data_IF_472923613143
#
_entry.id   IF_472923613143
#
_cell.length_a   1.000
_cell.length_b   1.000
_cell.length_c   1.000
_cell.angle_alpha   90.00
_cell.angle_beta   90.00
_cell.angle_gamma   90.00
#
_symmetry.space_group_name_H-M   'P 1'
#
loop_
_entity.id
_entity.type
_entity.pdbx_description
1 polymer ?
#
# COMPACT_ATOMS: atom_id res chain seq x y z
N UNK A 1 -33.12 -10.21 -10.06
CA UNK A 1 -33.02 -8.61 -9.72
C UNK A 1 -32.04 -9.52 -8.35
N UNK A 2 -30.62 -9.27 -8.87
CA UNK A 2 -29.65 -9.58 -7.34
C UNK A 2 -30.22 -8.22 -6.50
N UNK A 3 -30.06 -8.73 -5.00
CA UNK A 3 -29.61 -8.21 -3.90
C UNK A 3 -28.44 -7.90 -3.66
N UNK A 4 -27.92 -7.11 -4.13
CA UNK A 4 -26.23 -6.84 -3.40
C UNK A 4 -26.84 -6.34 -2.08
N UNK A 5 -25.73 -7.03 -0.80
CA UNK A 5 -26.13 -6.99 0.24
C UNK A 5 -25.27 -5.76 0.31
N UNK A 6 -25.10 -4.95 1.76
CA UNK A 6 -23.69 -3.98 1.75
C UNK A 6 -23.21 -4.32 1.52
N UNK A 7 -21.89 -4.27 1.25
CA UNK A 7 -20.28 -4.90 1.59
C UNK A 7 -20.24 -4.33 2.99
N UNK A 8 -19.89 -5.39 3.85
CA UNK A 8 -19.33 -4.69 5.01
C UNK A 8 -17.73 -4.61 4.68
N UNK A 9 -17.35 -3.34 5.34
CA UNK A 9 -16.01 -2.81 5.11
C UNK A 9 -15.39 -3.92 5.98
N UNK A 10 -14.34 -4.30 5.33
CA UNK A 10 -12.98 -5.55 5.92
C UNK A 10 -12.60 -4.60 6.37
N UNK A 11 -11.43 -5.79 7.24
CA UNK A 11 -10.31 -5.27 8.02
C UNK A 11 -9.27 -5.98 7.48
N UNK A 12 -7.88 -5.80 6.83
CA UNK A 12 -7.19 -6.33 6.56
C UNK A 12 -5.60 -5.81 7.31
N UNK A 13 -4.52 -6.78 7.13
CA UNK A 13 -3.85 -6.23 8.12
C UNK A 13 -2.23 -6.73 7.45
N UNK A 14 -1.30 -5.59 7.42
CA UNK A 14 -0.13 -5.48 6.99
C UNK A 14 0.95 -5.14 8.15
N UNK A 15 1.94 -6.50 7.77
CA UNK A 15 3.17 -5.83 8.89
C UNK A 15 3.86 -5.88 8.17
N UNK A 16 4.83 -5.14 9.25
CA UNK A 16 5.84 -4.05 9.00
C UNK A 16 7.32 -4.48 9.63
N UNK A 17 8.19 -5.19 8.68
CA UNK A 17 9.04 -6.00 9.18
C UNK A 17 10.55 -5.92 8.42
N UNK A 18 11.57 -5.82 8.95
CA UNK A 18 12.58 -6.16 8.90
C UNK A 18 13.05 -7.10 8.12
N UNK A 19 12.55 -8.50 7.80
CA UNK A 19 12.98 -9.00 6.62
C UNK A 19 11.70 -9.83 6.39
N UNK A 20 11.64 -10.42 5.27
CA UNK A 20 10.19 -11.15 4.82
C UNK A 20 10.24 -12.14 3.73
N UNK A 21 9.47 -12.44 2.56
CA UNK A 21 9.69 -13.29 1.51
C UNK A 21 10.23 -12.61 0.93
N UNK A 22 9.94 -11.06 0.31
CA UNK A 22 10.30 -10.55 -0.76
C UNK A 22 11.95 -9.58 0.06
N UNK A 23 12.56 -10.19 0.92
CA UNK A 23 13.66 -9.90 1.55
C UNK A 23 13.84 -9.06 2.85
N UNK A 24 14.61 -7.85 2.87
CA UNK A 24 15.13 -7.31 3.81
C UNK A 24 13.88 -5.72 3.95
N UNK A 25 13.27 -4.92 4.78
CA UNK A 25 12.77 -4.24 4.85
C UNK A 25 11.87 -4.23 3.73
N UNK A 26 10.43 -4.81 4.85
CA UNK A 26 9.18 -5.38 3.99
C UNK A 26 7.99 -5.09 4.46
N UNK A 27 6.76 -4.60 4.06
CA UNK A 27 5.12 -4.65 4.29
C UNK A 27 5.12 -5.78 3.91
N UNK A 28 4.18 -6.86 4.91
CA UNK A 28 3.93 -7.94 4.25
C UNK A 28 2.11 -8.48 4.18
N UNK A 29 1.43 -8.50 3.45
CA UNK A 29 1.74 -8.83 1.94
C UNK A 29 2.17 -7.57 1.29
N UNK A 30 2.96 -7.30 0.34
CA UNK A 30 3.46 -6.05 -0.50
C UNK A 30 2.98 -5.78 -1.66
N UNK A 31 1.36 -6.47 -1.72
CA UNK A 31 0.07 -6.00 -2.43
C UNK A 31 -1.17 -6.71 -1.89
N UNK A 32 -1.56 -5.65 -1.85
CA UNK A 32 -2.99 -6.17 -1.15
C UNK A 32 -4.53 -5.54 -2.25
N UNK A 33 -5.13 -6.18 -2.65
CA UNK A 33 -6.64 -5.62 -3.29
C UNK A 33 -7.53 -5.58 -1.68
N UNK A 34 -8.04 -4.88 -2.23
CA UNK A 34 -9.13 -4.53 -1.19
C UNK A 34 -10.80 -3.68 -1.98
N UNK A 35 -11.33 -3.64 -1.64
CA UNK A 35 -12.89 -2.76 -1.96
C UNK A 35 -13.07 -1.52 -1.23
N UNK A 36 -13.19 -0.65 -2.16
CA UNK A 36 -13.62 0.83 -1.54
C UNK A 36 -14.80 0.76 0.04
N UNK A 37 -14.06 1.72 0.88
CA UNK A 37 -14.52 1.13 2.33
C UNK A 37 -13.95 -0.09 3.43
N UNK A 38 -12.93 -0.67 2.89
CA UNK A 38 -12.18 -1.67 3.35
C UNK A 38 -10.93 -0.65 4.52
N UNK A 39 -10.10 -1.08 5.46
CA UNK A 39 -9.57 -0.51 6.08
C UNK A 39 -8.03 -1.58 6.30
N UNK A 40 -7.00 -1.26 6.53
CA UNK A 40 -5.73 -1.57 6.13
C UNK A 40 -4.89 -1.20 7.47
N UNK A 41 -4.82 -2.25 8.62
CA UNK A 41 -4.54 -1.79 9.56
C UNK A 41 -2.57 -2.15 9.52
N UNK A 42 -2.10 -1.64 9.41
CA UNK A 42 -0.05 -1.34 9.73
C UNK A 42 0.27 -1.79 10.83
N UNK A 43 0.91 -2.68 11.00
CA UNK A 43 1.38 -3.64 12.20
C UNK A 43 2.59 -3.36 12.11
N UNK A 44 3.18 -2.78 13.44
CA UNK A 44 4.55 -2.08 13.94
C UNK A 44 5.07 -3.97 14.25
N UNK A 45 5.15 -4.88 13.50
CA UNK A 45 5.65 -6.48 14.22
C UNK A 45 7.21 -6.37 14.24
N UNK A 46 8.10 -5.35 13.70
CA UNK A 46 9.02 -5.13 13.50
C UNK A 46 9.28 -3.57 14.21
N UNK A 47 10.41 -3.20 14.89
CA UNK A 47 10.56 -1.28 15.08
C UNK A 47 11.50 -1.28 13.68
N UNK A 48 10.92 -0.12 13.94
CA UNK A 48 11.94 1.27 12.79
C UNK A 48 11.02 1.77 11.55
N UNK A 49 10.01 1.09 11.40
CA UNK A 49 8.98 0.92 10.34
C UNK A 49 7.76 2.32 10.98
N UNK A 50 7.31 3.08 9.64
CA UNK A 50 6.00 3.47 9.32
C UNK A 50 5.22 3.20 8.31
N UNK A 51 4.01 3.89 7.87
CA UNK A 51 3.64 3.45 6.96
C UNK A 51 3.14 4.79 6.24
N UNK A 52 3.66 5.51 5.12
CA UNK A 52 2.94 6.68 4.63
C UNK A 52 3.09 7.11 2.95
N UNK A 53 2.07 7.25 2.49
CA UNK A 53 1.67 7.78 1.40
C UNK A 53 2.45 8.43 0.36
N UNK A 54 2.46 7.82 -0.57
CA UNK A 54 3.40 8.80 -2.03
C UNK A 54 2.14 9.04 -2.75
N UNK A 55 2.57 10.84 -2.80
CA UNK A 55 1.64 11.78 -3.25
C UNK A 55 1.48 11.61 -4.65
N UNK A 56 2.41 11.20 -5.09
CA UNK A 56 2.70 11.28 -7.02
C UNK A 56 2.02 9.80 -7.67
N UNK A 57 1.41 8.99 -6.03
CA UNK A 57 0.87 7.25 -6.95
C UNK A 57 0.01 7.00 -5.54
N UNK A 58 -1.11 7.95 -5.68
CA UNK A 58 -2.86 8.11 -4.66
C UNK A 58 -3.91 8.65 -5.75
N UNK A 59 -4.95 8.27 -5.78
CA UNK A 59 -5.98 8.39 -6.94
C UNK A 59 -6.04 10.26 -6.06
N UNK A 60 -6.43 10.72 -7.30
CA UNK A 60 -6.66 12.73 -7.55
C UNK A 60 -7.28 12.89 -6.00
N UNK A 61 -8.57 12.26 -5.52
CA UNK A 61 -9.34 12.50 -4.30
C UNK A 61 -8.86 12.00 -3.33
N UNK A 62 -7.97 11.42 -3.30
CA UNK A 62 -7.51 10.29 -2.15
C UNK A 62 -6.57 11.14 -0.65
N UNK A 63 -7.07 10.78 0.17
CA UNK A 63 -6.52 11.91 1.27
C UNK A 63 -4.90 10.63 1.70
N UNK A 64 -3.87 11.85 1.68
CA UNK A 64 -2.81 11.59 2.07
C UNK A 64 -2.59 10.74 3.81
N UNK A 65 -1.61 10.07 4.16
CA UNK A 65 -1.78 9.73 5.18
C UNK A 65 0.49 9.60 5.66
N UNK A 66 0.66 9.54 6.64
CA UNK A 66 1.54 9.77 7.43
C UNK A 66 1.75 8.76 9.11
N UNK A 67 2.15 7.55 9.10
CA UNK A 67 2.18 6.85 10.49
C UNK A 67 3.88 7.71 10.72
N UNK A 68 3.58 7.51 12.02
CA UNK A 68 4.79 7.89 13.42
C UNK A 68 5.48 6.55 12.89
N UNK A 69 7.02 6.65 13.18
CA UNK A 69 7.64 5.58 13.46
C UNK A 69 7.16 4.68 14.65
N UNK A 70 6.90 3.35 14.29
CA UNK A 70 6.28 2.67 15.33
C UNK A 70 5.06 2.54 15.36
N UNK A 71 4.05 2.95 14.77
CA UNK A 71 2.84 3.39 15.31
C UNK A 71 1.86 2.80 13.97
N UNK A 72 1.03 1.77 15.05
CA UNK A 72 0.19 1.19 14.25
C UNK A 72 -1.13 2.28 13.35
N UNK A 73 -1.14 2.33 12.56
CA UNK A 73 -1.85 2.87 11.87
C UNK A 73 -3.64 2.22 11.48
N UNK A 74 -4.45 2.72 11.57
CA UNK A 74 -5.39 2.52 10.62
C UNK A 74 -5.94 2.91 9.85
N UNK A 75 -6.26 3.05 8.19
CA UNK A 75 -6.14 3.93 7.24
C UNK A 75 -7.49 2.72 6.56
N UNK A 76 -8.82 3.36 6.13
CA UNK A 76 -9.83 3.40 5.30
C UNK A 76 -9.37 4.05 3.98
N UNK A 77 -9.70 2.57 2.93
CA UNK A 77 -9.58 3.46 1.44
C UNK A 77 -10.98 3.49 0.88
N UNK A 78 -11.25 4.77 0.62
CA UNK A 78 -12.50 5.15 0.09
C UNK A 78 -12.54 5.39 -1.70
N UNK A 79 -11.78 5.87 -1.80
CA UNK A 79 -11.08 6.06 -3.19
C UNK A 79 -10.29 4.97 -4.49
N UNK A 80 -11.74 4.34 -5.49
CA UNK A 80 -11.02 3.40 -6.17
C UNK A 80 -9.68 3.92 -7.34
N UNK A 81 -8.93 3.19 -7.26
CA UNK A 81 -7.31 3.11 -7.93
C UNK A 81 -5.97 2.53 -7.49
N UNK A 82 -4.68 2.87 -7.35
CA UNK A 82 -3.84 2.15 -7.03
C UNK A 82 -3.19 3.18 -5.87
N UNK A 83 -2.56 2.96 -4.88
CA UNK A 83 -2.30 3.73 -3.62
C UNK A 83 -0.53 3.17 -3.69
N UNK A 84 0.38 3.98 -3.55
CA UNK A 84 1.69 3.32 -3.36
C UNK A 84 2.23 3.67 -1.93
N UNK A 85 2.26 2.92 -1.00
CA UNK A 85 3.33 3.23 0.39
C UNK A 85 4.11 3.01 0.22
N UNK A 86 4.96 3.45 1.31
CA UNK A 86 6.74 3.23 1.74
C UNK A 86 6.50 4.04 3.20
N UNK A 87 8.06 3.10 3.49
CA UNK A 87 8.18 3.06 5.04
C UNK A 87 9.91 4.26 4.62
N UNK A 88 9.22 5.28 5.03
CA UNK A 88 9.66 6.87 4.66
C UNK A 88 11.64 6.69 5.43
N UNK A 89 12.01 6.19 6.13
CA UNK A 89 13.70 5.46 6.42
C UNK A 89 13.97 4.72 5.45
N UNK A 90 12.94 3.69 5.08
CA UNK A 90 13.23 2.59 4.52
C UNK A 90 13.22 2.72 2.78
N UNK A 91 12.53 3.66 2.50
CA UNK A 91 12.38 4.00 0.80
C UNK A 91 13.22 3.41 0.06
N UNK A 92 14.40 4.23 0.26
CA UNK A 92 15.54 3.92 -0.41
C UNK A 92 15.85 2.26 -0.92
N UNK A 93 16.13 1.60 0.41
CA UNK A 93 16.24 0.28 0.48
C UNK A 93 14.70 -0.73 -0.16
N UNK A 94 13.48 -0.15 -0.35
CA UNK A 94 12.60 -0.78 -1.54
C UNK A 94 11.42 -1.23 -0.21
N UNK A 95 11.65 -0.57 0.96
CA UNK A 95 10.28 -0.79 1.43
C UNK A 95 9.00 -0.35 1.68
N UNK A 96 8.08 -0.73 0.08
CA UNK A 96 7.42 -0.13 -0.16
C UNK A 96 5.85 -1.09 -0.55
N UNK A 97 4.76 -0.62 -0.87
CA UNK A 97 3.44 -1.26 -0.90
C UNK A 97 2.49 -0.84 -1.92
N UNK A 98 1.95 -1.53 -2.87
CA UNK A 98 0.75 -1.28 -3.34
C UNK A 98 -0.73 -1.62 -2.82
N UNK A 99 -1.40 -0.72 -2.35
CA UNK A 99 -2.99 -1.57 -2.21
C UNK A 99 -3.86 -0.74 -3.47
N UNK A 100 -4.62 -2.35 -3.59
CA UNK A 100 -5.25 -2.12 -5.61
C UNK A 100 -6.55 -1.40 -4.43
N UNK A 101 -7.56 -0.33 -4.65
CA UNK A 101 -8.82 -0.42 -4.58
C UNK A 101 -9.63 -0.98 -5.42
N UNK A 102 -10.58 -1.73 -4.99
CA UNK A 102 -11.81 -2.21 -6.17
C UNK A 102 -10.97 -2.83 -7.57
N UNK A 103 -11.71 -2.89 -8.71
CA UNK A 103 -11.65 -3.70 -9.80
C UNK A 103 -10.62 -3.26 -11.06
N UNK A 104 -9.52 -2.73 -10.37
CA UNK A 104 -8.20 -2.43 -10.87
C UNK A 104 -7.56 -3.75 -11.57
N UNK A 105 -7.59 -3.23 -13.22
CA UNK A 105 -7.00 -4.48 -13.71
C UNK A 105 -5.46 -3.83 -14.34
N UNK A 106 -4.82 -2.37 -14.57
CA UNK A 106 -3.55 -1.95 -15.06
C UNK A 106 -3.28 -0.45 -14.52
N UNK A 107 -2.00 -0.12 -14.09
CA UNK A 107 -1.42 0.93 -13.44
C UNK A 107 -1.35 2.05 -14.69
N UNK A 108 -1.95 3.23 -13.85
CA UNK A 108 -1.54 4.37 -14.83
C UNK A 108 0.10 4.59 -15.62
N UNK A 109 0.06 5.13 -17.16
CA UNK A 109 1.32 4.93 -17.24
C UNK A 109 2.18 5.91 -16.45
N UNK A 110 1.89 6.80 -15.57
CA UNK A 110 2.70 7.87 -15.07
C UNK A 110 2.96 6.80 -13.99
N UNK A 111 2.42 6.29 -13.33
CA UNK A 111 2.42 5.54 -11.90
C UNK A 111 3.86 5.17 -11.22
N UNK A 112 4.29 5.12 -11.62
CA UNK A 112 6.16 4.96 -11.92
C UNK A 112 7.10 6.07 -12.41
N UNK A 113 6.46 7.06 -12.64
CA UNK A 113 7.32 8.39 -13.36
C UNK A 113 8.45 9.20 -12.26
N UNK A 114 7.29 8.79 -11.39
CA UNK A 114 8.32 9.93 -9.98
C UNK A 114 9.45 9.77 -9.61
N UNK A 115 9.89 10.67 -8.49
CA UNK A 115 11.49 9.91 -8.05
C UNK A 115 11.14 8.61 -7.22
N UNK A 116 11.66 7.70 -7.94
CA UNK A 116 11.16 6.48 -7.05
C UNK A 116 12.96 6.07 -7.35
N UNK A 117 13.26 5.37 -5.78
CA UNK A 117 14.50 4.39 -5.77
C UNK A 117 14.57 3.46 -7.09
N UNK A 118 15.59 3.14 -6.90
CA UNK A 118 15.35 2.06 -7.95
C UNK A 118 15.50 0.43 -7.65
N UNK A 119 15.46 0.51 -6.22
CA UNK A 119 15.16 -1.02 -5.41
C UNK A 119 13.67 -0.65 -5.13
N UNK A 120 12.99 0.33 -4.73
CA UNK A 120 11.51 0.69 -4.58
C UNK A 120 10.88 0.21 -6.09
N UNK A 121 11.31 0.82 -6.89
CA UNK A 121 10.86 0.56 -8.49
C UNK A 121 10.26 -0.65 -8.95
N UNK A 122 11.78 -1.73 -8.74
CA UNK A 122 12.01 -3.00 -8.75
C UNK A 122 10.46 -3.72 -7.91
N UNK A 123 9.98 -3.74 -7.30
CA UNK A 123 9.21 -3.94 -5.99
C UNK A 123 8.31 -3.16 -6.65
N UNK A 124 8.07 -2.15 -6.83
CA UNK A 124 6.50 -1.74 -7.29
C UNK A 124 5.95 -2.49 -8.35
N UNK A 125 7.00 -2.54 -9.69
CA UNK A 125 6.84 -3.57 -10.64
C UNK A 125 6.70 -5.35 -10.46
N UNK A 126 7.34 -5.65 -9.89
CA UNK A 126 6.79 -6.91 -9.09
C UNK A 126 5.42 -6.97 -8.11
N UNK A 127 4.98 -5.91 -7.66
CA UNK A 127 3.63 -6.04 -6.53
C UNK A 127 2.37 -5.54 -7.95
N UNK A 128 2.92 -4.42 -8.91
CA UNK A 128 1.76 -4.50 -10.03
C UNK A 128 1.22 -5.60 -10.98
N UNK A 129 2.41 -6.47 -11.24
CA UNK A 129 2.36 -8.11 -11.82
C UNK A 129 1.19 -9.00 -11.08
N UNK A 130 0.51 -8.38 -9.45
CA UNK A 130 -0.80 -9.25 -9.08
C UNK A 130 -1.70 -7.79 -9.30
N UNK A 131 -2.06 -7.62 -10.47
CA UNK A 131 -3.35 -6.80 -10.84
C UNK A 131 -4.08 -7.49 -11.85
#
# INVERSE_FOLDING_TARGET
MALAGPALAEMHEVQMLNRGEAGPMVFEPGFLRVEPGDTVKFIAADPGHNAESILEMIPENAEAFKGKINEEIEITFDAEGLYGIKCLPHYAMGMVMTVAVGEVSEAPQNYLEGRIPPRARKRFEAQLSNL
#
